data_IF_482891058879
#
_entry.id   IF_482891058879
#
_cell.length_a   1.000
_cell.length_b   1.000
_cell.length_c   1.000
_cell.angle_alpha   90.00
_cell.angle_beta   90.00
_cell.angle_gamma   90.00
#
_symmetry.space_group_name_H-M   'P 1'
#
loop_
_entity.id
_entity.type
_entity.pdbx_description
1 polymer ?
#
# COMPACT_ATOMS: atom_id res chain seq x y z
N UNK A 1 17.07 -41.92 -46.34
CA UNK A 1 15.65 -41.24 -46.03
C UNK A 1 14.92 -41.12 -44.69
N UNK A 2 14.95 -42.15 -43.87
CA UNK A 2 14.32 -42.24 -42.70
C UNK A 2 14.97 -41.06 -41.52
N UNK A 3 16.89 -41.47 -41.73
CA UNK A 3 17.33 -40.26 -40.45
C UNK A 3 17.19 -38.99 -40.79
N UNK A 4 16.99 -38.69 -42.25
CA UNK A 4 16.14 -37.05 -41.97
C UNK A 4 15.09 -36.71 -41.78
N UNK A 5 14.34 -37.26 -41.83
CA UNK A 5 12.67 -37.55 -41.51
C UNK A 5 12.90 -36.63 -39.98
N UNK A 6 14.05 -37.72 -39.14
CA UNK A 6 13.72 -37.74 -38.02
C UNK A 6 14.75 -36.63 -37.10
N UNK A 7 16.08 -36.13 -38.16
CA UNK A 7 16.54 -34.79 -37.99
C UNK A 7 15.53 -33.54 -37.81
N UNK A 8 14.89 -33.66 -38.74
CA UNK A 8 13.95 -32.49 -39.27
C UNK A 8 12.59 -32.47 -37.87
N UNK A 9 12.21 -34.02 -37.83
CA UNK A 9 11.44 -33.44 -36.56
C UNK A 9 11.45 -33.44 -35.08
N UNK A 10 12.95 -33.19 -35.07
CA UNK A 10 13.41 -32.73 -33.99
C UNK A 10 13.77 -31.07 -33.43
N UNK A 11 14.08 -30.71 -34.63
CA UNK A 11 14.02 -29.32 -35.07
C UNK A 11 12.64 -28.55 -34.38
N UNK A 12 11.29 -28.97 -34.79
CA UNK A 12 10.11 -29.01 -34.56
C UNK A 12 10.02 -28.27 -33.28
N UNK A 13 10.31 -29.05 -31.78
CA UNK A 13 10.51 -29.18 -30.40
C UNK A 13 10.90 -27.95 -29.58
N UNK A 14 11.87 -27.33 -30.39
CA UNK A 14 12.34 -25.75 -29.75
C UNK A 14 11.23 -25.05 -29.67
N UNK A 15 10.19 -25.20 -28.92
CA UNK A 15 8.91 -24.36 -28.50
C UNK A 15 9.90 -23.09 -27.53
N UNK A 16 9.86 -22.20 -27.80
CA UNK A 16 9.84 -20.55 -26.72
C UNK A 16 9.25 -20.83 -26.09
N UNK A 17 9.72 -21.54 -24.88
CA UNK A 17 8.63 -21.27 -23.60
C UNK A 17 8.35 -19.92 -22.92
N UNK A 18 8.72 -18.93 -23.58
CA UNK A 18 8.50 -17.66 -23.42
C UNK A 18 7.37 -16.74 -23.71
N UNK A 19 6.84 -18.10 -24.65
CA UNK A 19 5.62 -17.09 -25.75
C UNK A 19 4.30 -17.45 -24.81
N UNK A 20 4.67 -18.49 -24.03
CA UNK A 20 2.97 -19.04 -22.61
C UNK A 20 3.33 -18.25 -21.45
N UNK A 21 4.61 -17.50 -21.34
CA UNK A 21 4.32 -16.38 -20.30
C UNK A 21 3.17 -14.92 -20.32
N UNK A 22 1.69 -15.83 -19.96
CA UNK A 22 0.67 -15.09 -19.74
C UNK A 22 1.14 -13.58 -19.01
N UNK A 23 2.21 -12.39 -19.38
CA UNK A 23 1.90 -11.32 -18.88
C UNK A 23 0.90 -10.65 -19.08
N UNK A 24 0.29 -9.63 -17.40
CA UNK A 24 -0.90 -9.27 -17.75
C UNK A 24 -1.10 -7.95 -18.89
N UNK A 25 -1.86 -7.84 -19.73
CA UNK A 25 -1.82 -7.01 -20.58
C UNK A 25 -1.98 -5.83 -20.30
N UNK A 26 -2.30 -5.40 -19.14
CA UNK A 26 -2.04 -4.12 -18.50
C UNK A 26 -0.83 -3.75 -17.82
N UNK A 27 0.05 -4.59 -18.00
CA UNK A 27 1.24 -4.06 -17.48
C UNK A 27 2.04 -3.61 -19.01
N UNK A 28 1.90 -2.10 -18.57
CA UNK A 28 2.91 -1.41 -19.49
C UNK A 28 4.32 -1.87 -19.42
N UNK A 29 4.90 -2.20 -20.14
CA UNK A 29 6.55 -3.08 -20.39
C UNK A 29 7.03 -1.43 -20.15
N UNK A 30 7.53 -0.89 -18.73
CA UNK A 30 8.35 -0.07 -18.09
C UNK A 30 10.05 -0.26 -18.70
N UNK A 31 10.82 0.51 -19.34
CA UNK A 31 12.11 0.60 -19.89
C UNK A 31 13.00 1.37 -19.21
N UNK A 32 12.43 1.60 -18.33
CA UNK A 32 13.39 3.06 -18.05
C UNK A 32 12.85 3.09 -16.23
N UNK A 33 13.83 4.20 -15.84
CA UNK A 33 12.77 4.83 -14.53
C UNK A 33 12.12 6.04 -14.79
N UNK A 34 11.79 6.53 -15.88
CA UNK A 34 11.04 7.72 -16.15
C UNK A 34 9.24 6.65 -16.20
N UNK A 35 9.44 5.60 -17.05
CA UNK A 35 8.20 5.16 -16.87
C UNK A 35 7.85 4.19 -15.81
N UNK A 36 8.52 3.85 -14.81
CA UNK A 36 8.36 3.38 -13.28
C UNK A 36 7.66 4.78 -12.49
N UNK A 37 8.70 6.20 -12.78
CA UNK A 37 8.32 7.33 -12.34
C UNK A 37 6.26 7.41 -12.34
N UNK A 38 5.80 7.03 -13.75
CA UNK A 38 4.62 7.70 -14.32
C UNK A 38 3.97 6.15 -13.42
N UNK A 39 4.43 5.42 -13.23
CA UNK A 39 3.31 3.92 -12.38
C UNK A 39 3.29 4.78 -11.29
N UNK A 40 4.39 4.90 -10.34
CA UNK A 40 4.27 5.16 -9.28
C UNK A 40 3.31 6.46 -8.60
N UNK A 41 3.64 7.50 -9.44
CA UNK A 41 2.46 8.68 -9.66
C UNK A 41 0.95 8.31 -9.98
N UNK A 42 0.59 7.19 -11.03
CA UNK A 42 -0.36 6.59 -11.85
C UNK A 42 -1.36 6.29 -10.90
N UNK A 43 -0.21 5.02 -10.11
CA UNK A 43 -0.81 3.55 -9.39
C UNK A 43 -0.02 3.67 -8.30
N UNK A 44 0.89 3.60 -7.63
CA UNK A 44 1.50 3.71 -6.77
C UNK A 44 0.99 4.61 -5.81
N UNK A 45 1.13 5.97 -5.79
CA UNK A 45 -0.37 6.26 -4.71
C UNK A 45 -1.32 6.43 -4.70
N UNK A 46 -2.13 6.40 -3.09
CA UNK A 46 -3.52 6.69 -3.44
C UNK A 46 -3.65 8.05 -4.21
N UNK A 47 -4.79 7.71 -5.04
CA UNK A 47 -5.16 8.89 -6.20
C UNK A 47 -6.53 9.75 -5.10
N UNK A 48 -6.00 10.89 -5.01
CA UNK A 48 -7.06 12.43 -4.94
C UNK A 48 -7.80 12.67 -5.84
N UNK A 49 -8.95 12.91 -6.04
CA UNK A 49 -9.77 12.87 -6.68
C UNK A 49 -9.90 14.67 -7.00
N UNK A 50 -9.05 15.46 -7.82
CA UNK A 50 -8.93 16.86 -7.64
C UNK A 50 -10.28 17.66 -7.75
N UNK A 51 -11.31 17.05 -8.13
CA UNK A 51 -12.74 17.53 -7.84
C UNK A 51 -13.62 17.31 -6.80
N UNK A 52 -13.28 17.53 -5.59
CA UNK A 52 -13.59 17.56 -4.30
C UNK A 52 -14.67 18.47 -3.85
N UNK A 53 -15.09 19.23 -4.64
CA UNK A 53 -16.62 19.64 -4.19
C UNK A 53 -17.46 19.26 -4.32
N UNK A 54 -17.63 17.85 -4.89
CA UNK A 54 -18.09 16.85 -3.93
C UNK A 54 -18.28 15.13 -4.32
N UNK A 55 -17.01 15.22 -3.14
CA UNK A 55 -16.38 13.99 -2.78
C UNK A 55 -17.35 13.39 -1.94
N UNK A 56 -18.44 13.86 -1.41
CA UNK A 56 -19.34 13.75 -0.27
C UNK A 56 -20.42 11.91 -0.98
N UNK A 57 -20.19 11.97 -2.23
CA UNK A 57 -20.95 10.92 -3.03
C UNK A 57 -20.49 10.54 -3.74
N UNK A 58 -19.17 10.06 -3.98
CA UNK A 58 -18.40 8.93 -4.74
C UNK A 58 -17.91 8.07 -3.97
N UNK A 59 -18.37 7.29 -3.18
CA UNK A 59 -17.57 6.14 -2.19
C UNK A 59 -16.05 5.76 -2.98
N UNK A 60 -16.26 5.50 -4.55
CA UNK A 60 -14.90 4.69 -4.73
C UNK A 60 -14.06 5.64 -4.74
N UNK A 61 -13.71 7.34 -4.03
CA UNK A 61 -12.91 7.99 -4.40
C UNK A 61 -11.73 8.35 -2.71
N UNK A 62 -12.57 7.62 -2.15
CA UNK A 62 -12.02 8.24 -0.68
C UNK A 62 -11.32 6.62 -0.25
N UNK A 63 -10.31 6.19 0.28
CA UNK A 63 -9.73 5.37 1.08
C UNK A 63 -10.19 5.74 2.90
N UNK A 64 -10.98 4.62 3.30
CA UNK A 64 -11.04 4.17 4.50
C UNK A 64 -12.05 5.72 4.89
N UNK A 65 -13.18 6.15 4.37
CA UNK A 65 -13.83 7.55 4.51
C UNK A 65 -14.72 7.14 6.25
N UNK A 66 -14.73 6.04 6.81
CA UNK A 66 -15.21 5.41 7.88
C UNK A 66 -13.90 6.09 9.22
N UNK A 67 -12.78 5.92 8.95
CA UNK A 67 -11.74 6.65 10.22
C UNK A 67 -12.00 8.07 10.68
N UNK A 68 -12.40 8.97 10.06
CA UNK A 68 -12.80 10.33 9.59
C UNK A 68 -14.09 10.18 10.71
N UNK A 69 -14.56 9.53 11.17
CA UNK A 69 -15.85 9.29 12.14
C UNK A 69 -15.50 8.58 13.21
N UNK A 70 -14.31 7.69 13.11
CA UNK A 70 -14.00 7.38 14.39
C UNK A 70 -12.78 7.86 14.97
N UNK A 71 -12.74 9.30 14.94
CA UNK A 71 -11.62 9.95 15.44
C UNK A 71 -12.22 10.87 16.60
N UNK A 72 -11.48 10.92 17.52
CA UNK A 72 -12.18 11.41 19.51
C UNK A 72 -12.26 13.61 19.13
N UNK A 73 -11.68 13.67 17.76
CA UNK A 73 -12.03 15.29 17.11
C UNK A 73 -13.24 15.43 16.70
N UNK A 74 -14.22 14.15 16.42
CA UNK A 74 -15.18 14.78 15.83
C UNK A 74 -16.24 14.46 16.53
N UNK A 75 -17.65 15.25 16.60
CA UNK A 75 -18.50 15.15 17.33
C UNK A 75 -20.30 15.18 16.21
N UNK A 76 -20.88 14.60 16.30
CA UNK A 76 -22.24 14.89 15.44
C UNK A 76 -22.85 15.83 16.11
N UNK A 77 -23.25 16.81 15.29
CA UNK A 77 -23.79 18.23 15.20
C UNK A 77 -25.13 18.44 14.53
N UNK A 78 -26.34 17.86 15.84
CA UNK A 78 -27.47 17.74 15.89
C UNK A 78 -27.81 19.20 15.48
N UNK A 79 -27.60 19.79 13.89
CA UNK A 79 -28.64 20.77 13.68
C UNK A 79 -30.20 20.37 13.33
N UNK A 80 -31.31 20.87 13.39
CA UNK A 80 -32.54 20.71 13.04
C UNK A 80 -32.80 20.63 11.47
N UNK A 81 -31.77 20.63 10.98
CA UNK A 81 -31.41 20.21 9.09
C UNK A 81 -31.51 18.57 8.99
N UNK A 82 -31.10 17.74 9.82
CA UNK A 82 -30.85 16.07 9.25
C UNK A 82 -31.82 15.54 9.56
N UNK A 83 -32.71 16.19 8.80
CA UNK A 83 -34.08 15.28 8.83
C UNK A 83 -34.05 14.38 7.68
N UNK A 84 -32.86 14.25 7.07
CA UNK A 84 -32.82 13.13 5.76
C UNK A 84 -31.87 12.21 6.01
N UNK A 85 -32.36 10.85 7.30
CA UNK A 85 -31.64 9.61 7.65
C UNK A 85 -31.98 9.26 6.19
N UNK A 86 -31.81 8.89 4.81
CA UNK A 86 -31.67 8.26 3.38
C UNK A 86 -30.33 7.24 3.66
N UNK A 87 -30.52 6.27 3.23
CA UNK A 87 -29.26 5.41 3.26
C UNK A 87 -27.77 6.17 2.41
N UNK A 88 -28.29 7.15 1.16
CA UNK A 88 -27.32 8.17 1.11
C UNK A 88 -26.51 9.06 1.52
N UNK A 89 -26.86 8.56 3.15
CA UNK A 89 -26.77 9.88 3.89
C UNK A 89 -25.25 9.55 4.38
N UNK A 90 -24.07 9.65 4.53
CA UNK A 90 -22.67 8.99 5.08
C UNK A 90 -23.14 9.52 6.29
N UNK A 91 -23.94 9.74 7.20
CA UNK A 91 -24.39 9.72 8.81
C UNK A 91 -24.94 8.41 9.05
N UNK A 92 -26.04 7.80 8.16
CA UNK A 92 -26.23 6.72 8.28
C UNK A 92 -25.43 5.43 8.33
N UNK A 93 -24.90 5.69 7.01
CA UNK A 93 -23.82 4.87 6.62
C UNK A 93 -22.68 4.14 7.03
N UNK A 94 -21.70 5.64 7.97
CA UNK A 94 -20.98 5.14 8.92
C UNK A 94 -21.25 5.50 10.30
N UNK A 95 -22.44 5.19 10.79
CA UNK A 95 -22.90 5.39 11.85
C UNK A 95 -22.73 3.91 12.82
N UNK A 96 -22.63 3.32 12.77
CA UNK A 96 -21.89 2.25 13.34
C UNK A 96 -19.93 2.05 13.87
N UNK A 97 -19.33 2.80 12.74
CA UNK A 97 -18.23 3.36 13.01
C UNK A 97 -18.01 4.57 14.05
N UNK A 98 -18.88 5.39 14.00
CA UNK A 98 -19.07 6.30 14.56
C UNK A 98 -19.26 6.06 15.86
N UNK A 99 -20.19 5.29 16.03
CA UNK A 99 -20.75 4.41 17.51
C UNK A 99 -20.12 3.05 18.04
N UNK A 100 -18.89 3.11 17.35
CA UNK A 100 -17.65 1.67 17.72
C UNK A 100 -18.66 0.37 17.78
N UNK A 101 -19.85 0.42 16.93
CA UNK A 101 -20.73 -0.46 16.87
C UNK A 101 -19.86 -2.20 16.75
N UNK A 102 -20.44 -3.11 17.23
CA UNK A 102 -20.10 -4.88 17.05
C UNK A 102 -20.36 -4.92 15.38
N UNK A 103 -20.98 -4.35 14.74
CA UNK A 103 -20.89 -4.56 13.27
C UNK A 103 -20.88 -3.28 12.38
N UNK A 104 -19.55 -2.85 12.34
CA UNK A 104 -19.39 -1.46 12.00
C UNK A 104 -19.83 -1.03 10.48
N UNK A 105 -18.99 -2.57 9.90
CA UNK A 105 -19.46 -2.92 8.24
C UNK A 105 -21.06 -2.87 8.11
N UNK A 106 -22.14 -2.28 8.67
CA UNK A 106 -23.37 -2.70 8.11
C UNK A 106 -23.65 -0.79 8.69
N UNK A 107 -24.63 -0.86 7.74
CA UNK A 107 -25.53 0.35 8.03
C UNK A 107 -26.40 0.07 9.23
N UNK A 108 -27.44 1.70 9.80
CA UNK A 108 -28.54 1.71 10.36
C UNK A 108 -29.43 0.60 10.02
N UNK A 109 -29.36 0.43 9.39
CA UNK A 109 -30.89 -0.27 8.76
C UNK A 109 -30.35 -2.15 8.47
N UNK A 110 -28.83 -2.50 9.00
CA UNK A 110 -28.44 -3.92 8.98
C UNK A 110 -27.92 -4.53 7.84
N UNK A 111 -28.04 -3.89 6.44
CA UNK A 111 -27.60 -3.84 5.43
C UNK A 111 -26.12 -3.71 5.33
N UNK A 112 -25.06 -4.64 4.93
CA UNK A 112 -23.88 -4.72 4.66
C UNK A 112 -23.14 -3.88 3.57
N UNK A 113 -22.13 -3.55 4.24
CA UNK A 113 -21.33 -2.47 3.52
C UNK A 113 -20.24 -3.04 3.18
N UNK A 114 -19.95 -3.09 1.73
CA UNK A 114 -18.72 -3.46 0.93
C UNK A 114 -17.64 -2.62 1.31
N UNK A 115 -16.39 -3.50 1.69
CA UNK A 115 -15.11 -2.77 1.66
C UNK A 115 -14.63 -2.91 0.91
N UNK A 116 -14.50 -2.05 0.11
CA UNK A 116 -13.44 -1.90 -1.11
C UNK A 116 -11.95 -1.31 -1.12
N UNK A 117 -11.82 -1.23 0.23
CA UNK A 117 -10.26 -0.71 0.60
C UNK A 117 -9.22 -1.98 0.79
N UNK A 118 -9.58 -2.86 1.38
CA UNK A 118 -8.92 -3.92 1.48
C UNK A 118 -8.19 -4.25 -0.11
N UNK A 119 -9.12 -4.45 -1.10
CA UNK A 119 -8.42 -4.95 -2.12
C UNK A 119 -7.80 -3.75 -2.87
N UNK A 120 -8.44 -2.55 -2.81
CA UNK A 120 -7.70 -1.19 -3.44
C UNK A 120 -5.64 -1.20 -2.78
N UNK A 121 -6.13 -1.69 -1.73
CA UNK A 121 -4.54 -1.37 -1.17
C UNK A 121 -3.24 -2.67 -1.76
N UNK A 122 -4.39 -3.74 -1.90
CA UNK A 122 -3.88 -5.22 -2.44
C UNK A 122 -3.17 -4.55 -4.32
N UNK A 123 -4.13 -3.98 -4.78
CA UNK A 123 -3.90 -3.27 -6.15
C UNK A 123 -2.34 -2.51 -6.12
N UNK A 124 -2.22 -1.68 -5.08
CA UNK A 124 -1.63 -0.39 -5.00
C UNK A 124 -0.09 -1.18 -4.33
N UNK A 125 -0.47 -2.12 -3.76
CA UNK A 125 1.24 -3.16 -3.42
C UNK A 125 1.46 -3.94 -4.50
N UNK A 126 0.93 -4.62 -5.37
CA UNK A 126 1.02 -5.10 -6.81
C UNK A 126 2.04 -4.29 -7.43
N UNK A 127 1.11 -2.96 -7.66
CA UNK A 127 2.11 -2.06 -8.93
C UNK A 127 3.62 -1.93 -8.16
N UNK A 128 3.43 -1.31 -7.14
CA UNK A 128 4.80 -1.29 -6.14
C UNK A 128 5.76 -2.25 -5.63
N UNK A 129 5.40 -3.18 -5.69
CA UNK A 129 5.98 -4.23 -6.17
C UNK A 129 6.78 -4.31 -7.16
N UNK A 130 6.40 -4.30 -8.43
CA UNK A 130 7.08 -4.27 -10.15
C UNK A 130 7.47 -3.25 -9.95
N UNK A 131 7.73 -2.51 -9.41
CA UNK A 131 8.23 -0.89 -9.50
C UNK A 131 9.72 -1.56 -8.62
N UNK A 132 9.60 -2.01 -6.91
CA UNK A 132 10.68 -2.72 -6.42
C UNK A 132 11.41 -3.53 -6.88
N UNK A 133 11.09 -4.27 -7.94
CA UNK A 133 11.77 -5.57 -8.89
C UNK A 133 12.34 -4.79 -9.84
N UNK A 134 11.66 -4.05 -10.75
CA UNK A 134 12.16 -3.75 -11.65
C UNK A 134 13.12 -2.65 -11.94
N UNK A 135 13.03 -1.39 -10.79
CA UNK A 135 14.01 -0.55 -10.34
C UNK A 135 15.41 -0.96 -10.58
N UNK A 136 16.08 -2.23 -10.34
CA UNK A 136 17.18 -2.70 -10.26
C UNK A 136 17.87 -3.42 -10.99
N UNK A 137 16.91 -3.34 -12.64
CA UNK A 137 17.22 -3.69 -13.74
C UNK A 137 17.49 -2.73 -14.11
N UNK A 138 17.20 -1.53 -14.59
CA UNK A 138 17.60 -0.01 -15.11
C UNK A 138 19.21 0.44 -14.64
N UNK A 139 19.97 -0.39 -14.37
CA UNK A 139 21.27 0.15 -14.12
C UNK A 139 22.49 1.35 -15.00
N UNK A 140 21.52 1.44 -16.44
CA UNK A 140 21.96 2.38 -16.69
C UNK A 140 21.02 3.92 -16.50
N UNK A 141 20.06 3.67 -15.70
CA UNK A 141 19.64 4.81 -15.39
C UNK A 141 20.44 5.71 -14.08
N UNK A 142 20.17 7.29 -14.22
CA UNK A 142 20.95 7.85 -12.80
C UNK A 142 20.65 6.86 -11.45
N UNK A 143 21.83 6.70 -10.78
CA UNK A 143 21.43 6.07 -9.50
C UNK A 143 20.50 6.97 -8.05
N UNK A 144 20.70 8.58 -8.52
CA UNK A 144 19.72 9.19 -8.17
C UNK A 144 18.09 8.79 -7.61
N UNK A 145 17.73 8.44 -9.11
CA UNK A 145 16.52 8.49 -9.74
C UNK A 145 15.82 7.34 -9.56
N UNK A 146 17.06 6.15 -9.45
CA UNK A 146 16.91 4.62 -9.30
C UNK A 146 16.18 4.81 -7.95
N UNK A 147 17.18 5.04 -6.80
CA UNK A 147 17.24 5.61 -5.95
C UNK A 147 15.62 6.12 -4.98
N UNK A 148 15.71 7.52 -5.51
CA UNK A 148 14.53 7.61 -5.12
C UNK A 148 12.97 7.17 -5.76
N UNK A 149 13.13 6.38 -7.12
CA UNK A 149 11.69 5.60 -7.12
C UNK A 149 11.93 4.37 -6.36
N UNK A 150 12.87 4.12 -5.85
CA UNK A 150 12.78 2.24 -5.02
C UNK A 150 12.53 3.01 -3.76
N UNK A 151 12.76 4.08 -2.95
CA UNK A 151 12.70 4.92 -1.65
C UNK A 151 11.21 5.04 -2.09
N UNK A 152 10.65 5.57 -2.96
CA UNK A 152 9.38 6.05 -2.50
C UNK A 152 8.29 4.79 -2.91
N UNK A 153 8.57 3.94 -3.34
CA UNK A 153 7.89 2.42 -3.60
C UNK A 153 7.67 1.55 -2.50
N UNK A 154 9.41 1.79 -1.86
CA UNK A 154 9.05 0.70 -0.50
C UNK A 154 8.48 1.43 0.77
N UNK A 155 8.43 2.55 0.63
CA UNK A 155 7.73 3.44 1.72
C UNK A 155 6.27 2.85 0.99
N UNK A 156 5.74 3.29 0.23
CA UNK A 156 4.26 3.23 -0.02
C UNK A 156 4.12 1.52 0.72
N UNK A 157 4.77 0.38 -0.13
CA UNK A 157 4.58 -0.76 0.41
C UNK A 157 4.39 -1.11 1.75
N UNK A 158 5.52 -0.09 2.36
CA UNK A 158 5.29 -0.09 4.35
C UNK A 158 3.99 0.58 4.57
N UNK A 159 3.45 1.36 4.20
CA UNK A 159 2.53 1.93 4.48
C UNK A 159 1.01 1.39 3.90
N UNK A 160 1.16 0.96 3.16
CA UNK A 160 -0.18 0.24 2.88
C UNK A 160 -0.01 -1.04 3.43
N UNK A 161 0.48 -1.64 3.85
CA UNK A 161 0.88 -2.87 5.08
C UNK A 161 0.47 -2.27 6.45
N UNK A 162 1.58 -0.93 6.59
CA UNK A 162 0.89 -0.49 7.86
C UNK A 162 -0.61 -0.21 8.28
N UNK A 163 -1.32 0.40 7.02
CA UNK A 163 -2.62 0.40 7.17
C UNK A 163 -2.99 -0.90 7.89
N UNK A 164 -3.35 -1.80 6.71
CA UNK A 164 -3.76 -3.14 6.34
C UNK A 164 -3.45 -3.95 7.61
N UNK A 165 -2.85 -3.77 8.18
CA UNK A 165 -2.28 -4.58 10.05
C UNK A 165 -3.19 -4.08 10.73
N UNK A 166 -3.56 -2.61 10.70
CA UNK A 166 -4.01 -1.90 11.46
C UNK A 166 -5.47 -1.78 11.99
N UNK A 167 -6.07 -2.18 10.47
CA UNK A 167 -7.13 -1.76 10.62
C UNK A 167 -7.78 -3.55 9.95
N UNK A 168 -7.17 -4.76 10.15
CA UNK A 168 -7.81 -5.79 9.85
C UNK A 168 -6.90 -6.95 11.02
N UNK A 169 -5.89 -6.44 12.01
CA UNK A 169 -5.77 -7.27 12.84
C UNK A 169 -5.47 -6.56 13.89
N UNK A 170 -5.08 -7.88 14.71
CA UNK A 170 -5.34 -7.16 16.01
C UNK A 170 -3.96 -6.39 16.55
N UNK A 171 -4.45 -5.49 17.53
CA UNK A 171 -3.40 -4.53 17.88
C UNK A 171 -1.70 -5.51 18.15
N UNK A 172 -0.46 -4.82 17.74
CA UNK A 172 0.72 -5.70 18.25
C UNK A 172 1.27 -5.43 19.57
N UNK A 173 1.14 -6.87 19.73
CA UNK A 173 1.61 -7.48 21.43
C UNK A 173 3.08 -8.09 21.21
N UNK A 174 3.94 -8.10 22.03
CA UNK A 174 5.23 -8.82 21.99
C UNK A 174 4.93 -10.33 22.43
N UNK A 175 3.96 -10.64 23.06
CA UNK A 175 3.74 -11.91 23.59
C UNK A 175 2.57 -12.75 22.70
N UNK A 176 2.38 -12.20 22.19
CA UNK A 176 1.38 -12.51 21.03
C UNK A 176 1.39 -12.51 19.36
N UNK A 177 1.99 -11.26 18.96
CA UNK A 177 2.01 -10.94 17.73
C UNK A 177 2.65 -12.07 16.78
N UNK A 178 3.44 -13.20 17.62
CA UNK A 178 3.83 -14.38 16.35
C UNK A 178 3.09 -15.51 16.05
N UNK A 179 1.92 -15.21 17.30
CA UNK A 179 0.77 -15.97 16.80
C UNK A 179 -0.87 -16.01 16.21
N UNK A 180 -0.27 -14.02 16.44
CA UNK A 180 -2.15 -13.48 16.24
C UNK A 180 -1.93 -13.09 14.34
N UNK A 181 -3.16 -13.26 13.81
CA UNK A 181 -3.21 -13.67 12.58
C UNK A 181 -3.68 -11.98 12.16
N UNK A 182 -1.95 -11.72 11.03
CA UNK A 182 -2.01 -10.05 10.83
C UNK A 182 -2.41 -10.16 9.43
N UNK A 183 -2.40 -9.81 8.07
CA UNK A 183 -2.78 -10.20 7.24
C UNK A 183 -2.02 -10.69 6.26
N UNK A 184 -2.29 -10.92 4.48
CA UNK A 184 -1.31 -11.67 3.62
C UNK A 184 0.06 -10.84 3.44
N UNK A 185 0.66 -11.27 3.17
CA UNK A 185 2.26 -10.95 2.67
C UNK A 185 2.46 -11.19 1.30
N UNK A 186 2.21 -10.03 0.17
CA UNK A 186 2.47 -10.47 -0.91
C UNK A 186 3.50 -9.85 -1.30
N UNK A 187 4.96 -9.85 -1.76
CA UNK A 187 5.95 -8.78 -2.40
C UNK A 187 6.57 -9.00 -3.18
N UNK A 188 5.81 -10.02 -4.08
CA UNK A 188 6.73 -10.30 -5.28
C UNK A 188 5.85 -9.52 -6.37
N UNK A 189 6.45 -9.61 -7.86
CA UNK A 189 6.03 -8.57 -9.12
C UNK A 189 5.02 -9.43 -9.33
N UNK A 190 5.11 -10.89 -9.31
CA UNK A 190 4.28 -11.64 -9.79
C UNK A 190 2.77 -11.99 -9.72
N UNK A 191 1.73 -11.88 -10.77
CA UNK A 191 -0.03 -12.36 -10.45
C UNK A 191 0.67 -14.05 -9.89
N UNK A 192 -0.25 -14.61 -8.87
CA UNK A 192 0.17 -15.64 -9.00
C UNK A 192 -1.85 -15.87 -8.30
N UNK A 193 -1.94 -17.43 -9.06
CA UNK A 193 -3.17 -17.36 -8.91
C UNK A 193 -3.26 -18.61 -7.98
N UNK A 194 -3.10 -18.05 -6.51
CA UNK A 194 -3.08 -18.73 -4.84
C UNK A 194 -3.35 -18.37 -4.50
N UNK A 195 -4.33 -19.07 -2.89
CA UNK A 195 -5.01 -18.27 -2.16
C UNK A 195 -3.73 -18.12 -0.87
N UNK A 196 -3.87 -17.16 -0.61
CA UNK A 196 -2.64 -16.47 0.20
C UNK A 196 -3.61 -16.28 1.38
N UNK A 197 -2.88 -17.15 2.90
CA UNK A 197 -3.25 -16.88 3.54
C UNK A 197 -2.78 -15.74 4.87
N UNK A 198 -3.61 -15.93 5.77
CA UNK A 198 -2.85 -14.12 6.47
C UNK A 198 -1.25 -14.80 7.10
N UNK A 199 -0.57 -13.93 7.24
CA UNK A 199 0.56 -14.13 7.85
C UNK A 199 0.80 -13.44 9.25
N UNK A 200 1.52 -14.35 10.34
CA UNK A 200 1.52 -13.87 11.48
C UNK A 200 1.78 -12.15 12.00
N UNK A 201 0.93 -10.93 12.90
CA UNK A 201 1.14 -9.80 12.88
C UNK A 201 2.83 -9.18 13.06
N UNK A 202 3.50 -10.29 13.52
CA UNK A 202 5.25 -10.02 13.76
C UNK A 202 5.76 -9.77 12.49
N UNK A 203 5.10 -11.04 11.77
CA UNK A 203 5.93 -11.08 10.24
C UNK A 203 5.59 -9.90 8.97
N UNK A 204 4.22 -9.40 9.17
CA UNK A 204 3.64 -7.74 8.82
C UNK A 204 4.55 -6.83 9.14
N UNK A 205 4.79 -6.74 10.78
CA UNK A 205 5.44 -5.85 11.03
C UNK A 205 7.09 -5.29 11.26
N UNK A 206 7.46 -6.78 10.69
CA UNK A 206 8.81 -7.07 10.69
C UNK A 206 9.09 -6.67 8.76
N UNK A 207 7.93 -7.01 7.96
CA UNK A 207 8.24 -6.05 6.93
C UNK A 207 8.01 -4.46 6.61
N UNK A 208 7.40 -4.58 7.18
CA UNK A 208 6.50 -2.69 7.40
C UNK A 208 7.96 -1.87 7.89
N UNK A 209 8.97 -2.53 8.97
CA UNK A 209 10.09 -1.86 9.43
C UNK A 209 11.72 -2.41 8.27
N UNK A 210 11.24 -3.21 7.67
CA UNK A 210 12.17 -3.57 6.48
C UNK A 210 11.97 -2.71 5.35
N UNK A 211 10.75 -2.41 4.60
CA UNK A 211 10.65 -1.54 3.63
C UNK A 211 11.20 0.30 4.27
N UNK A 212 10.30 0.30 5.17
CA UNK A 212 10.48 1.87 5.85
C UNK A 212 12.05 2.30 6.19
N UNK A 213 13.15 1.46 6.83
CA UNK A 213 14.70 1.56 6.75
C UNK A 213 15.32 1.64 5.40
N UNK A 214 14.74 0.55 4.34
CA UNK A 214 15.36 0.75 2.82
C UNK A 214 15.27 2.35 2.39
N UNK A 215 13.60 2.58 2.35
CA UNK A 215 12.83 3.57 1.57
C UNK A 215 13.68 5.26 2.64
N UNK A 216 14.04 5.12 3.79
CA UNK A 216 14.58 5.81 4.98
C UNK A 216 16.40 6.04 3.91
N UNK A 217 16.73 4.86 3.52
CA UNK A 217 17.86 4.77 3.01
C UNK A 217 17.98 5.13 1.79
N UNK A 218 17.15 4.94 1.13
CA UNK A 218 17.37 4.95 -0.45
C UNK A 218 16.46 6.53 -0.84
N UNK A 219 16.41 7.12 0.25
CA UNK A 219 15.63 8.67 0.22
C UNK A 219 16.77 9.57 0.60
N UNK A 220 17.97 9.44 1.28
CA UNK A 220 18.38 9.77 1.97
C UNK A 220 19.76 10.67 1.13
N UNK A 221 18.98 12.03 1.50
CA UNK A 221 19.61 13.27 0.73
C UNK A 221 19.10 13.58 -0.73
N UNK A 222 18.20 12.62 -0.90
CA UNK A 222 17.33 13.08 -2.25
C UNK A 222 16.51 14.04 -2.27
N UNK A 223 16.37 15.32 -3.56
CA UNK A 223 15.40 16.00 -3.26
C UNK A 223 14.34 15.64 -4.51
N UNK A 224 13.34 15.60 -4.00
CA UNK A 224 12.13 15.67 -4.36
C UNK A 224 11.64 16.45 -5.34
N UNK A 225 10.81 16.22 -6.76
CA UNK A 225 10.53 17.33 -7.57
C UNK A 225 8.96 18.36 -6.91
N UNK A 226 8.28 17.33 -6.36
CA UNK A 226 7.41 17.70 -5.27
C UNK A 226 7.41 17.61 -3.30
N UNK A 227 6.59 19.04 -3.00
CA UNK A 227 6.41 18.24 -1.76
C UNK A 227 5.17 17.36 -1.54
N UNK A 228 4.61 16.52 -2.43
CA UNK A 228 3.74 16.16 -2.89
C UNK A 228 4.15 14.20 -2.74
N UNK A 229 5.76 14.36 -3.00
CA UNK A 229 6.56 13.23 -2.90
C UNK A 229 6.97 13.19 -1.55
N UNK A 230 6.94 11.74 -1.25
CA UNK A 230 7.60 10.72 0.03
C UNK A 230 9.38 11.18 -0.36
N UNK A 231 9.48 11.57 0.95
CA UNK A 231 10.60 12.20 0.92
C UNK A 231 11.46 11.15 2.69
N UNK A 232 12.92 11.45 2.95
CA UNK A 232 13.45 10.49 3.93
C UNK A 232 13.15 11.09 5.36
N UNK A 233 12.50 12.07 5.18
CA UNK A 233 11.83 12.37 6.87
C UNK A 233 10.57 12.27 7.11
N UNK A 234 9.85 11.70 6.04
CA UNK A 234 8.59 11.06 5.82
C UNK A 234 8.33 9.87 6.16
N UNK A 235 9.41 9.09 5.72
CA UNK A 235 10.17 7.47 5.94
C UNK A 235 10.24 7.20 7.56
N UNK A 236 11.05 8.07 8.05
CA UNK A 236 11.61 7.90 9.28
C UNK A 236 10.03 8.10 10.37
N UNK A 237 9.43 9.42 10.02
CA UNK A 237 8.21 9.50 10.44
C UNK A 237 7.54 8.03 10.78
N UNK A 238 6.91 7.93 9.31
CA UNK A 238 6.33 6.41 9.80
C UNK A 238 7.22 5.69 10.33
N UNK A 239 8.60 5.40 10.19
CA UNK A 239 8.85 4.12 11.20
C UNK A 239 9.18 4.39 12.33
N UNK A 240 9.08 5.96 12.93
CA UNK A 240 9.39 6.15 14.03
C UNK A 240 7.64 5.72 14.98
N UNK A 241 6.19 5.97 14.05
CA UNK A 241 5.27 5.90 14.88
C UNK A 241 5.31 4.55 15.13
N UNK A 242 5.75 3.30 13.97
CA UNK A 242 5.57 1.49 13.58
C UNK A 242 6.59 1.21 15.12
N UNK A 243 7.76 1.83 15.57
CA UNK A 243 8.08 1.15 16.14
C UNK A 243 7.52 1.55 17.69
N UNK A 244 6.64 2.81 18.23
CA UNK A 244 5.72 3.63 18.64
C UNK A 244 4.56 2.07 19.15
N UNK A 245 4.13 1.65 17.89
CA UNK A 245 3.14 0.74 18.17
C UNK A 245 3.52 -0.80 18.59
N UNK A 246 4.74 -0.53 17.69
CA UNK A 246 5.73 -2.28 18.48
C UNK A 246 6.27 -2.14 19.99
N UNK A 247 6.02 -1.09 20.71
CA UNK A 247 6.45 -0.76 21.86
C UNK A 247 8.06 -0.66 22.01
N UNK A 248 9.17 -0.40 20.97
CA UNK A 248 10.45 -0.06 20.52
C UNK A 248 10.32 1.35 21.08
N UNK A 249 10.68 1.70 22.17
CA UNK A 249 10.57 3.00 22.18
C UNK A 249 11.21 3.79 21.59
N UNK A 250 12.83 3.13 22.36
CA UNK A 250 13.90 3.85 22.14
C UNK A 250 14.76 4.26 20.47
N UNK A 251 13.74 3.00 19.94
CA UNK A 251 13.81 3.26 18.12
C UNK A 251 13.07 3.73 17.27
N UNK A 252 12.27 4.18 18.61
CA UNK A 252 11.16 5.18 17.97
C UNK A 252 11.59 6.83 17.99
N UNK A 253 12.60 6.87 19.22
CA UNK A 253 13.26 8.16 19.83
C UNK A 253 14.46 8.41 18.47
N UNK A 254 15.22 7.50 18.27
CA UNK A 254 15.96 7.40 17.58
C UNK A 254 15.78 7.60 16.08
N UNK A 255 14.77 7.34 15.67
CA UNK A 255 14.32 8.21 14.12
C UNK A 255 13.61 9.23 14.55
N UNK A 256 12.89 9.79 15.26
CA UNK A 256 12.74 11.30 15.39
C UNK A 256 13.72 12.04 15.63
N UNK A 257 14.71 11.29 16.58
CA UNK A 257 16.36 12.29 16.39
C UNK A 257 16.83 12.54 15.17
N UNK A 258 16.72 11.76 14.22
CA UNK A 258 17.46 11.75 12.73
C UNK A 258 16.48 12.61 11.93
N UNK A 259 15.36 12.89 12.07
CA UNK A 259 13.91 13.90 11.53
C UNK A 259 14.72 15.00 11.90
N UNK A 260 14.92 15.58 13.09
CA UNK A 260 15.15 16.22 13.81
C UNK A 260 16.89 16.86 13.15
N UNK A 261 17.54 16.37 12.94
CA UNK A 261 19.37 16.18 12.45
C UNK A 261 18.88 16.77 10.92
N UNK A 262 18.08 16.36 9.73
CA UNK A 262 17.73 16.71 9.07
C UNK A 262 17.61 18.06 8.48
N UNK A 263 16.94 18.81 9.80
CA UNK A 263 16.63 20.31 9.73
C UNK A 263 15.11 21.02 8.64
N UNK A 264 14.30 20.94 9.33
CA UNK A 264 13.20 21.66 9.36
C UNK A 264 13.28 23.21 8.03
N UNK A 265 13.58 22.78 6.87
CA UNK A 265 13.73 23.83 6.11
C UNK A 265 12.45 23.96 5.27
#
# INVERSE_FOLDING_TARGET
RILFVVVVGCFLFSSCGDFLEEYSKDLVYASSCEDLDEIIIGNGYMKRNANQEYAYYRENELYYPYLHVMDDDVEEFLSGAVKMLTNANPAVRYRNFYTWGERPFSDMTGVELVDSDWKRLYEHIGYVNVIISYVKEFESDPEEIRHRIAGEALFLRGWYYYMLVNLYAKPYSKETAGKDLGVPLNITEFIEDKYFSRDPVEKVYEQIVLDLKNAADNLAGIVQPTFYRVNEAAARILLSRVYLYMGEWQLAIDECDKVLALGCK
#
